data_IF_248640691708
#
_entry.id   IF_248640691708
#
_cell.length_a   1.000
_cell.length_b   1.000
_cell.length_c   1.000
_cell.angle_alpha   90.00
_cell.angle_beta   90.00
_cell.angle_gamma   90.00
#
_symmetry.space_group_name_H-M   'P 1'
#
loop_
_entity.id
_entity.type
_entity.pdbx_description
1 polymer ?
#
# COMPACT_ATOMS: atom_id res chain seq x y z
N UNK A 1 -14.02 -17.26 17.77
CA UNK A 1 -14.60 -16.03 16.90
C UNK A 1 -13.95 -15.20 17.17
N UNK A 2 -13.15 -14.64 15.88
CA UNK A 2 -12.51 -13.73 15.84
C UNK A 2 -13.37 -12.30 15.35
N UNK A 3 -13.07 -10.77 16.44
CA UNK A 3 -14.11 -10.05 16.07
C UNK A 3 -13.76 -8.91 15.40
N UNK A 4 -12.35 -8.81 15.96
CA UNK A 4 -10.89 -7.71 15.20
C UNK A 4 -11.19 -7.84 13.87
N UNK A 5 -11.23 -7.08 13.00
CA UNK A 5 -10.71 -7.22 11.48
C UNK A 5 -9.56 -6.83 11.88
N UNK A 6 -8.72 -7.26 10.25
CA UNK A 6 -7.51 -7.28 10.17
C UNK A 6 -7.46 -6.43 8.51
N UNK A 7 -6.59 -5.51 8.71
CA UNK A 7 -6.34 -4.50 7.70
C UNK A 7 -4.93 -4.82 7.31
N UNK A 8 -4.40 -5.25 5.38
CA UNK A 8 -2.88 -5.65 5.55
C UNK A 8 -2.91 -4.38 4.29
N UNK A 9 -1.55 -3.69 4.12
CA UNK A 9 -1.27 -3.60 3.45
C UNK A 9 -0.50 -4.05 2.14
N UNK A 10 -0.85 -4.02 0.74
CA UNK A 10 -0.46 -4.57 -0.26
C UNK A 10 0.74 -3.61 -0.74
N UNK A 11 1.93 -4.05 -0.68
CA UNK A 11 3.44 -3.90 -1.66
C UNK A 11 4.24 -5.05 -2.31
N UNK A 12 5.56 -4.88 -2.55
CA UNK A 12 6.25 -5.75 -3.29
C UNK A 12 6.63 -6.73 -2.66
N UNK A 13 6.56 -6.35 -1.39
CA UNK A 13 6.41 -7.95 -0.42
C UNK A 13 5.45 -8.91 -0.58
N UNK A 14 4.45 -8.39 -0.64
CA UNK A 14 2.97 -8.46 -0.67
C UNK A 14 2.21 -8.57 -1.93
N UNK A 15 2.62 -8.37 -2.74
CA UNK A 15 2.00 -8.68 -4.24
C UNK A 15 1.56 -9.41 -5.49
N UNK A 16 2.94 -10.58 -5.11
CA UNK A 16 2.25 -12.12 -5.42
C UNK A 16 1.26 -13.22 -4.91
N UNK A 17 0.50 -13.45 -5.95
CA UNK A 17 -0.95 -14.85 -6.09
C UNK A 17 -0.70 -15.58 -4.92
N UNK A 18 0.91 -16.32 -4.79
CA UNK A 18 1.26 -16.83 -3.68
C UNK A 18 1.21 -16.15 -2.00
N UNK A 19 1.52 -14.93 -2.07
CA UNK A 19 1.78 -13.98 -0.69
C UNK A 19 0.20 -13.73 -0.24
N UNK A 20 -0.50 -13.23 -1.28
CA UNK A 20 -2.05 -12.60 -1.01
C UNK A 20 -2.59 -14.10 -0.45
N UNK A 21 -2.37 -15.07 -1.21
CA UNK A 21 -3.38 -16.29 -0.80
C UNK A 21 -2.81 -16.63 0.79
N UNK A 22 -1.48 -16.41 1.23
CA UNK A 22 -0.94 -17.09 2.70
C UNK A 22 -1.56 -15.71 3.47
N UNK A 23 -1.27 -14.26 2.93
CA UNK A 23 -2.51 -13.74 3.85
C UNK A 23 -4.01 -13.63 4.18
N UNK A 24 -4.44 -14.09 2.98
CA UNK A 24 -6.15 -14.17 3.36
C UNK A 24 -6.05 -15.56 4.44
N UNK A 25 -5.08 -16.53 4.38
CA UNK A 25 -5.17 -17.69 5.26
C UNK A 25 -5.02 -17.26 6.48
N UNK A 26 -3.82 -16.50 6.29
CA UNK A 26 -3.51 -16.29 7.92
C UNK A 26 -4.45 -15.22 8.44
N UNK A 27 -5.56 -14.86 7.71
CA UNK A 27 -6.45 -14.18 8.41
C UNK A 27 -7.15 -12.71 8.26
N UNK A 28 -5.76 -11.93 6.74
CA UNK A 28 -6.30 -10.95 6.45
C UNK A 28 -8.15 -10.80 6.11
N UNK A 29 -8.46 -9.39 6.48
CA UNK A 29 -10.04 -9.39 6.21
C UNK A 29 -10.28 -8.15 4.78
N UNK A 30 -9.49 -7.60 5.17
CA UNK A 30 -9.21 -6.11 3.85
C UNK A 30 -7.79 -6.16 3.64
N UNK A 31 -7.74 -5.79 2.39
CA UNK A 31 -6.55 -5.34 1.98
C UNK A 31 -6.74 -3.87 1.39
N UNK A 32 -5.52 -3.07 1.93
CA UNK A 32 -5.56 -1.92 1.84
C UNK A 32 -4.51 -1.74 0.70
N UNK A 33 -4.88 -0.68 -0.20
CA UNK A 33 -3.68 -0.22 -1.50
C UNK A 33 -3.65 1.05 -1.61
N UNK A 34 -2.64 1.25 -1.16
CA UNK A 34 -1.92 2.81 -0.87
C UNK A 34 -1.50 3.59 -2.36
N UNK A 35 -2.19 4.79 -2.25
CA UNK A 35 -1.91 4.89 -3.83
C UNK A 35 -1.30 6.84 -3.57
N UNK A 36 -0.48 6.86 -2.70
CA UNK A 36 0.73 7.49 -2.21
C UNK A 36 1.65 7.55 -2.92
N UNK A 37 1.73 5.83 -3.62
CA UNK A 37 2.75 5.11 -4.57
C UNK A 37 1.91 4.54 -5.71
N UNK A 38 2.79 3.97 -6.63
CA UNK A 38 2.54 3.48 -7.54
C UNK A 38 1.62 3.85 -8.71
N UNK A 39 1.75 3.21 -9.97
CA UNK A 39 0.62 3.47 -11.10
C UNK A 39 -0.76 3.06 -10.94
N UNK A 40 -1.58 3.44 -11.97
CA UNK A 40 -2.95 3.06 -11.60
C UNK A 40 -2.93 1.56 -12.48
N UNK A 41 -2.04 1.17 -13.23
CA UNK A 41 -2.09 -0.16 -13.95
C UNK A 41 -1.33 -1.12 -12.82
N UNK A 42 0.01 -0.45 -12.03
CA UNK A 42 0.01 -1.56 -10.86
C UNK A 42 -1.05 -1.88 -9.73
N UNK A 43 -1.77 -1.00 -9.33
CA UNK A 43 -3.11 -1.31 -8.71
C UNK A 43 -3.78 -2.21 -8.95
N UNK A 44 -4.41 -1.69 -10.81
CA UNK A 44 -5.07 -2.77 -10.94
C UNK A 44 -4.86 -4.04 -11.15
N UNK A 45 -3.19 -4.65 -11.40
CA UNK A 45 -2.70 -6.25 -11.42
C UNK A 45 -2.86 -5.89 -9.73
N UNK A 46 -2.84 -5.59 -8.93
CA UNK A 46 -3.05 -5.86 -7.55
C UNK A 46 -4.52 -6.18 -7.19
N UNK A 47 -5.13 -5.48 -7.68
CA UNK A 47 -6.88 -5.42 -7.78
C UNK A 47 -7.19 -7.38 -8.29
N UNK A 48 -6.77 -7.32 -9.22
CA UNK A 48 -7.33 -8.42 -10.06
C UNK A 48 -6.37 -9.70 -9.47
N UNK A 49 -5.24 -9.61 -9.32
CA UNK A 49 -4.28 -10.43 -8.05
C UNK A 49 -5.45 -10.97 -6.74
N UNK A 50 -5.58 -10.15 -6.09
CA UNK A 50 -6.34 -10.24 -4.79
C UNK A 50 -8.25 -10.57 -5.36
N UNK A 51 -8.77 -10.33 -6.15
CA UNK A 51 -10.15 -10.93 -6.68
C UNK A 51 -9.69 -11.98 -6.64
N UNK A 52 -8.61 -12.82 -7.75
CA UNK A 52 -8.53 -14.07 -7.81
C UNK A 52 -8.29 -15.17 -6.87
N UNK A 53 -7.09 -14.35 -5.71
CA UNK A 53 -6.58 -15.22 -4.49
C UNK A 53 -7.83 -15.26 -3.90
N UNK A 54 -8.74 -14.29 -3.48
CA UNK A 54 -9.97 -14.81 -2.50
C UNK A 54 -10.98 -15.73 -3.25
N UNK A 55 -11.22 -15.47 -4.39
CA UNK A 55 -12.06 -16.67 -5.72
C UNK A 55 -11.84 -18.23 -5.03
N UNK A 56 -10.18 -17.97 -5.29
CA UNK A 56 -9.39 -19.67 -5.48
C UNK A 56 -9.53 -19.81 -3.86
N UNK A 57 -9.78 -19.22 -2.76
CA UNK A 57 -9.49 -19.58 -1.48
C UNK A 57 -11.57 -19.54 -0.63
N UNK A 58 -12.13 -19.26 -1.44
CA UNK A 58 -13.64 -19.05 -1.48
C UNK A 58 -13.88 -18.36 0.33
N UNK A 59 -12.96 -16.83 -0.08
CA UNK A 59 -13.12 -15.86 1.42
C UNK A 59 -12.99 -14.85 0.98
N UNK A 60 -14.10 -13.86 1.71
CA UNK A 60 -14.78 -12.46 1.39
C UNK A 60 -13.71 -11.97 1.87
N UNK A 61 -12.60 -10.83 1.10
CA UNK A 61 -11.55 -9.76 1.73
C UNK A 61 -12.16 -8.70 1.05
N UNK A 62 -12.04 -7.97 2.09
CA UNK A 62 -12.39 -6.16 1.11
C UNK A 62 -11.17 -5.69 0.67
N UNK A 63 -11.59 -4.56 -0.31
CA UNK A 63 -10.35 -3.31 -1.11
C UNK A 63 -10.78 -2.55 -0.31
N UNK A 64 -9.55 -1.64 0.33
CA UNK A 64 -9.55 -0.41 0.49
C UNK A 64 -8.77 0.31 0.01
N UNK A 65 -9.12 0.78 -0.86
CA UNK A 65 -8.12 2.67 -2.11
C UNK A 65 -8.24 3.62 -0.57
N UNK A 66 -6.54 3.90 -0.31
CA UNK A 66 -6.19 4.73 0.24
C UNK A 66 -5.64 5.79 -0.45
N UNK A 67 -6.44 6.99 -0.28
CA UNK A 67 -5.73 8.64 -1.41
C UNK A 67 -4.77 8.91 -0.51
N UNK A 68 -4.30 9.45 -1.50
CA UNK A 68 -2.93 10.46 -1.11
C UNK A 68 -2.81 11.19 -0.31
N UNK A 69 -4.20 12.30 -0.36
CA UNK A 69 -4.58 13.46 -0.04
C UNK A 69 -3.77 14.94 -0.35
N UNK A 70 -3.93 16.04 0.57
CA UNK A 70 -3.27 17.25 0.33
C UNK A 70 -1.87 17.45 1.10
N UNK A 71 -1.44 17.46 0.79
CA UNK A 71 0.03 18.06 1.33
C UNK A 71 1.02 19.36 0.97
N UNK A 72 1.39 19.87 2.07
CA UNK A 72 2.61 20.65 1.78
C UNK A 72 4.15 20.20 1.19
N UNK A 73 4.24 20.25 0.21
CA UNK A 73 6.07 20.10 -0.30
C UNK A 73 7.41 21.20 -0.23
N UNK A 74 8.47 20.48 -0.03
CA UNK A 74 9.21 21.99 -0.49
C UNK A 74 9.09 21.79 -1.89
N UNK A 75 10.15 22.58 -2.47
CA UNK A 75 10.27 23.15 -3.84
C UNK A 75 12.12 21.91 -4.24
N UNK A 76 12.63 22.15 -5.70
CA UNK A 76 13.11 21.54 -5.86
C UNK A 76 14.79 22.49 -5.40
N UNK A 77 15.65 21.25 -5.12
CA UNK A 77 16.77 21.80 -4.85
C UNK A 77 18.06 21.08 -5.74
N UNK A 78 18.68 22.53 -5.70
CA UNK A 78 20.36 22.55 -7.02
C UNK A 78 21.27 20.99 -6.64
N UNK A 79 21.19 20.18 -7.36
CA UNK A 79 21.86 19.04 -6.77
C UNK A 79 21.29 18.26 -6.11
N UNK A 80 19.61 18.18 -6.48
CA UNK A 80 18.77 17.26 -5.89
C UNK A 80 18.83 17.21 -4.21
N UNK A 81 19.51 17.57 -3.46
CA UNK A 81 19.59 17.54 -2.09
C UNK A 81 20.11 19.00 -1.30
N UNK A 82 19.93 19.25 -0.01
CA UNK A 82 20.20 20.30 0.83
C UNK A 82 20.74 19.66 2.04
N UNK A 83 22.20 20.34 2.66
CA UNK A 83 22.86 19.75 3.88
C UNK A 83 22.85 20.32 4.96
N UNK A 84 21.72 20.40 5.77
CA UNK A 84 21.36 21.12 6.97
C UNK A 84 22.17 21.38 8.41
N UNK A 85 23.46 22.09 8.47
CA UNK A 85 24.63 22.07 9.38
C UNK A 85 23.71 23.03 10.88
N UNK A 86 23.74 21.99 12.28
CA UNK A 86 23.20 23.00 13.34
C UNK A 86 23.86 24.07 13.45
N UNK A 87 22.80 25.38 13.58
CA UNK A 87 23.54 26.52 14.17
C UNK A 87 23.31 27.47 12.49
N UNK A 88 22.95 26.63 11.47
CA UNK A 88 23.09 27.42 10.42
C UNK A 88 21.50 27.55 10.05
N UNK A 89 21.31 29.32 9.59
CA UNK A 89 20.18 29.47 9.21
C UNK A 89 19.81 28.81 7.08
N UNK A 90 18.33 28.47 7.25
CA UNK A 90 18.24 27.76 5.99
C UNK A 90 16.73 28.29 6.24
N UNK A 91 16.77 29.28 4.88
CA UNK A 91 15.16 30.02 4.09
C UNK A 91 15.12 29.66 3.00
#
# INVERSE_FOLDING_TARGET
>A
MRKTKIVATLGPASDTQEKMMQLIQAGMDVARMNFSHGTHEEQLAKFKALKKARETLGRHVAILLDTKGPEVRLGLFEGGKAELVKGNSFI
#
